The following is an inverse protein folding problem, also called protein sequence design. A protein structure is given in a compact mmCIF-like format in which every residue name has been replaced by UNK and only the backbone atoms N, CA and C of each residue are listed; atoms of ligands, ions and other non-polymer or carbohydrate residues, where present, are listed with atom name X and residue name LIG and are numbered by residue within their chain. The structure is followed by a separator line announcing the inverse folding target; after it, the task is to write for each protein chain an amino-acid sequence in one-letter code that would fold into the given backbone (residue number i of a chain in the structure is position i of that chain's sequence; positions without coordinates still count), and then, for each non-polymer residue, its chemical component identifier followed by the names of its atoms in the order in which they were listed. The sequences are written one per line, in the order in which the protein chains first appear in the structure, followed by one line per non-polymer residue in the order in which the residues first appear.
data_IF_557553150502
#
_entry.id   IF_557553150502
#
_cell.length_a   1.000
_cell.length_b   1.000
_cell.length_c   1.000
_cell.angle_alpha   90.00
_cell.angle_beta   90.00
_cell.angle_gamma   90.00
#
_symmetry.space_group_name_H-M   'P 1'
#
loop_
_entity.id
_entity.type
_entity.pdbx_description
1 polymer ?
#
# COMPACT_ATOMS: atom_id res chain seq x y z
N UNK A 1 -16.09 -15.06 -0.49
CA UNK A 1 -15.54 -15.10 -1.86
C UNK A 1 -14.10 -14.77 -2.13
N UNK A 2 -12.74 -15.17 -2.46
CA UNK A 2 -11.97 -15.49 -2.71
C UNK A 2 -11.44 -14.25 -3.04
N UNK A 3 -11.28 -12.92 -2.47
CA UNK A 3 -10.52 -11.79 -2.84
C UNK A 3 -9.00 -11.61 -3.23
N UNK A 4 -8.63 -11.48 -4.00
CA UNK A 4 -7.08 -11.28 -4.15
C UNK A 4 -6.56 -10.80 -2.99
N UNK A 5 -6.88 -9.85 -2.42
CA UNK A 5 -6.44 -8.86 -1.57
C UNK A 5 -6.58 -10.26 -0.12
N UNK A 6 -5.81 -10.44 0.71
CA UNK A 6 -5.96 -11.89 1.66
C UNK A 6 -6.79 -11.01 2.85
N UNK A 7 -6.70 -9.77 3.21
CA UNK A 7 -7.14 -8.84 4.35
C UNK A 7 -9.02 -8.77 4.03
N UNK A 8 -9.17 -8.65 2.72
CA UNK A 8 -10.43 -8.41 2.95
C UNK A 8 -11.27 -9.58 2.58
N UNK A 9 -10.79 -10.75 2.32
CA UNK A 9 -11.69 -12.07 2.43
C UNK A 9 -12.68 -11.65 3.50
N UNK A 10 -13.59 -12.02 3.86
CA UNK A 10 -15.12 -12.20 4.42
C UNK A 10 -14.84 -10.86 5.09
N UNK A 11 -14.86 -9.61 4.80
CA UNK A 11 -15.30 -8.38 4.75
C UNK A 11 -15.83 -7.90 4.13
N UNK A 12 -17.22 -7.24 4.54
CA UNK A 12 -18.34 -6.63 3.95
C UNK A 12 -17.76 -4.69 3.14
N UNK A 13 -16.54 -4.88 2.22
CA UNK A 13 -16.01 -3.79 1.72
C UNK A 13 -17.20 -2.55 1.68
N UNK A 14 -18.28 -3.00 1.08
CA UNK A 14 -19.30 -1.89 0.65
C UNK A 14 -20.36 -1.02 1.89
N UNK A 15 -19.79 -1.38 3.18
CA UNK A 15 -19.76 0.05 4.46
C UNK A 15 -18.32 0.82 4.42
N UNK A 16 -17.60 0.62 3.72
CA UNK A 16 -16.36 1.72 3.65
C UNK A 16 -16.19 2.29 2.80
N UNK A 17 -15.62 3.61 3.03
CA UNK A 17 -15.78 4.74 2.02
C UNK A 17 -14.47 4.11 0.75
N UNK A 18 -14.99 4.13 -0.26
CA UNK A 18 -13.83 3.31 -1.53
C UNK A 18 -12.40 4.18 -1.65
N UNK A 19 -12.32 5.34 -1.02
CA UNK A 19 -11.12 6.47 -0.75
C UNK A 19 -10.13 5.00 0.10
N UNK A 20 -10.38 4.38 1.19
CA UNK A 20 -10.26 3.49 1.71
C UNK A 20 -10.08 1.80 1.34
N UNK A 21 -10.48 1.84 0.38
CA UNK A 21 -10.42 0.45 -0.73
C UNK A 21 -9.12 0.28 -1.14
N UNK A 22 -8.47 -0.70 -1.18
CA UNK A 22 -7.32 -0.33 -2.54
C UNK A 22 -7.56 -1.27 -4.09
N UNK A 23 -7.49 -0.40 -4.71
CA UNK A 23 -7.65 -0.98 -6.18
C UNK A 23 -6.65 -2.06 -6.38
N UNK A 24 -7.20 -2.93 -6.49
CA UNK A 24 -6.60 -4.44 -7.05
C UNK A 24 -5.54 -4.41 -7.79
N UNK A 25 -5.49 -3.28 -8.76
CA UNK A 25 -4.26 -3.17 -9.92
C UNK A 25 -2.68 -2.41 -9.34
N UNK A 26 -3.02 -1.82 -7.68
CA UNK A 26 -2.35 -0.86 -7.27
C UNK A 26 -1.53 -1.82 -6.47
N UNK A 27 -1.84 -2.95 -6.10
CA UNK A 27 -1.45 -3.56 -4.49
C UNK A 27 -0.36 -4.51 -5.02
N UNK A 28 0.51 -4.34 -4.18
CA UNK A 28 2.17 -5.10 -4.38
C UNK A 28 2.54 -6.11 -2.77
N UNK A 29 2.72 -7.23 -3.17
CA UNK A 29 3.47 -8.32 -2.01
C UNK A 29 4.64 -7.85 -2.07
N UNK A 30 4.44 -7.28 -0.68
CA UNK A 30 6.03 -6.88 0.30
C UNK A 30 6.38 -8.07 0.33
N UNK A 31 7.52 -8.87 0.62
CA UNK A 31 8.43 -9.81 0.80
C UNK A 31 8.26 -10.03 2.24
N UNK A 32 8.19 -11.07 3.01
CA UNK A 32 8.37 -11.46 4.34
C UNK A 32 10.18 -11.61 4.58
N UNK A 33 10.51 -10.83 5.81
CA UNK A 33 11.56 -11.06 5.74
C UNK A 33 12.15 -11.31 7.43
N UNK A 34 11.54 -11.52 8.20
CA UNK A 34 10.87 -11.81 9.71
C UNK A 34 10.65 -10.59 10.47
N UNK A 35 9.39 -11.30 11.76
CA UNK A 35 8.94 -10.07 13.27
C UNK A 35 10.65 -9.67 13.27
N UNK A 36 10.28 -8.48 13.65
CA UNK A 36 11.74 -8.12 14.19
C UNK A 36 12.85 -7.68 13.56
N UNK A 37 12.84 -7.72 12.37
CA UNK A 37 13.67 -7.68 11.38
C UNK A 37 14.21 -5.75 10.98
N UNK A 38 15.50 -5.38 10.71
CA UNK A 38 15.64 -4.03 10.40
C UNK A 38 14.50 -4.11 9.47
N UNK A 39 13.88 -2.74 8.78
CA UNK A 39 12.96 -2.15 7.86
C UNK A 39 12.32 -2.80 7.73
N UNK A 40 11.52 -3.77 8.86
CA UNK A 40 9.93 -4.48 8.82
C UNK A 40 9.16 -4.00 9.49
N UNK A 41 7.27 -3.86 9.09
CA UNK A 41 6.78 -3.55 9.50
C UNK A 41 6.54 -4.57 11.00
N UNK A 42 5.18 -4.39 11.73
CA UNK A 42 5.42 -5.33 13.04
C UNK A 42 4.75 -6.68 12.59
N UNK A 43 4.60 -6.95 11.76
CA UNK A 43 4.51 -8.33 10.99
C UNK A 43 5.73 -9.24 10.15
N UNK A 44 6.66 -8.21 9.90
CA UNK A 44 7.73 -9.01 9.34
C UNK A 44 7.78 -8.83 7.85
N UNK A 45 7.08 -8.03 7.26
CA UNK A 45 6.57 -7.56 5.42
C UNK A 45 8.13 -6.50 5.46
N UNK A 46 8.54 -6.72 4.10
CA UNK A 46 9.80 -6.09 3.79
C UNK A 46 8.64 -4.25 4.00
N UNK A 47 9.90 -3.07 4.22
CA UNK A 47 9.30 -1.68 4.38
C UNK A 47 9.76 -0.72 3.15
N UNK A 48 9.90 -1.44 2.26
CA UNK A 48 10.89 -0.73 1.25
C UNK A 48 10.47 -0.29 -0.18
N UNK A 49 10.39 1.91 0.13
CA UNK A 49 9.68 2.61 -0.90
C UNK A 49 10.10 1.92 -1.76
N UNK A 50 10.98 1.53 -2.24
CA UNK A 50 12.20 1.22 -3.95
C UNK A 50 11.39 0.43 -4.67
N UNK A 51 11.19 -0.55 -3.70
CA UNK A 51 10.92 -1.77 -4.58
C UNK A 51 9.43 -1.65 -4.85
N UNK A 52 8.64 -1.23 -4.04
CA UNK A 52 6.79 -0.89 -3.68
C UNK A 52 6.63 -0.06 -5.01
N UNK A 53 7.65 1.26 -5.37
CA UNK A 53 7.12 1.76 -6.58
C UNK A 53 7.78 0.96 -7.77
N UNK A 54 8.78 0.72 -7.93
CA UNK A 54 9.80 0.08 -9.14
C UNK A 54 8.02 -1.39 -9.31
N UNK A 55 8.03 -2.29 -8.50
CA UNK A 55 7.17 -3.17 -8.88
C UNK A 55 5.55 -2.19 -9.61
N UNK A 56 5.18 -0.84 -9.08
CA UNK A 56 4.41 -0.55 -10.02
C UNK A 56 4.52 -0.42 -11.21
N UNK A 57 5.68 0.82 -11.01
CA UNK A 57 5.99 1.40 -12.41
C UNK A 57 5.73 0.54 -13.43
N UNK A 58 6.57 -0.63 -13.29
CA UNK A 58 7.27 -1.91 -13.87
C UNK A 58 5.52 -2.44 -14.98
N UNK A 59 4.36 -2.82 -13.47
CA UNK A 59 3.35 -3.47 -14.10
C UNK A 59 2.71 -2.05 -14.92
N UNK A 60 2.52 -1.21 -14.02
CA UNK A 60 1.71 0.13 -14.77
C UNK A 60 2.35 1.42 -15.30
N UNK A 61 3.46 1.80 -16.59
CA UNK A 61 4.15 2.06 -16.53
C UNK A 61 3.49 3.72 -16.69
N UNK A 62 2.14 3.32 -17.60
CA UNK A 62 0.75 4.37 -18.05
C UNK A 62 0.64 5.29 -16.98
N UNK A 63 0.41 4.89 -15.72
CA UNK A 63 0.15 5.47 -14.16
C UNK A 63 0.99 6.54 -13.83
N UNK A 64 2.04 7.11 -14.25
CA UNK A 64 3.35 7.44 -14.04
C UNK A 64 3.67 8.18 -15.05
N UNK A 65 3.52 9.85 -14.60
CA UNK A 65 3.89 10.85 -15.21
C UNK A 65 5.54 10.88 -15.30
N UNK A 66 5.95 11.71 -16.43
CA UNK A 66 7.20 11.76 -16.78
C UNK A 66 8.49 12.27 -15.05
N UNK A 67 7.42 13.13 -14.51
CA UNK A 67 7.83 13.75 -12.93
C UNK A 67 7.36 12.20 -12.06
N UNK A 68 6.97 11.61 -11.60
CA UNK A 68 6.80 10.49 -11.07
C UNK A 68 7.48 9.26 -11.24
N UNK A 69 7.91 9.35 -12.89
CA UNK A 69 9.06 8.10 -13.36
C UNK A 69 10.42 8.53 -12.44
N UNK A 70 10.62 9.69 -12.97
CA UNK A 70 11.93 10.32 -12.75
C UNK A 70 11.84 10.33 -10.51
N UNK A 71 10.66 10.43 -9.73
CA UNK A 71 11.35 10.20 -8.50
C UNK A 71 11.62 8.53 -8.32
N UNK A 72 10.46 7.77 -8.93
CA UNK A 72 10.65 6.34 -8.41
C UNK A 72 12.02 5.58 -8.90
N UNK A 73 12.42 6.21 -10.14
CA UNK A 73 13.96 6.36 -10.61
C UNK A 73 14.92 6.59 -9.99
N UNK A 74 14.87 7.33 -8.39
CA UNK A 74 15.49 8.03 -7.85
C UNK A 74 16.33 9.04 -8.36
N UNK A 75 15.97 9.78 -9.73
CA UNK A 75 16.64 10.82 -10.60
C UNK A 75 15.62 12.35 -9.94
N UNK A 76 14.95 12.61 -8.86
CA UNK A 76 14.77 13.56 -8.15
C UNK A 76 15.31 13.43 -6.69
N UNK A 77 16.15 14.77 -6.15
CA UNK A 77 17.07 14.61 -5.26
C UNK A 77 15.86 15.28 -4.21
N UNK A 78 15.20 15.75 -4.22
CA UNK A 78 14.21 16.27 -3.53
C UNK A 78 12.80 15.23 -2.60
N UNK A 79 12.77 14.42 -3.35
CA UNK A 79 11.51 13.33 -2.67
C UNK A 79 11.71 11.92 -3.36
N UNK A 80 11.42 11.08 -2.67
CA UNK A 80 11.08 9.77 -2.90
C UNK A 80 10.04 9.27 -3.24
N UNK A 81 8.77 9.82 -3.06
CA UNK A 81 7.49 9.99 -3.00
C UNK A 81 6.62 10.20 -3.87
N UNK A 82 5.73 9.63 -5.31
CA UNK A 82 5.57 9.81 -6.32
C UNK A 82 4.20 11.02 -5.99
N UNK A 83 3.08 11.76 -6.81
CA UNK A 83 1.93 12.87 -6.42
C UNK A 83 1.25 11.76 -6.87
N UNK A 84 0.11 12.55 -6.55
CA UNK A 84 -1.62 11.64 -6.86
C UNK A 84 -1.72 12.70 -8.16
N UNK A 85 -0.77 13.02 -9.06
CA UNK A 85 -0.86 13.75 -10.68
C UNK A 85 -2.31 13.80 -11.16
N UNK A 86 -2.29 14.27 -12.32
CA UNK A 86 -3.57 13.88 -13.13
C UNK A 86 -2.92 12.72 -14.13
N UNK A 87 -2.17 12.51 -14.12
CA UNK A 87 -1.85 10.65 -15.13
C UNK A 87 -1.86 10.11 -14.30
N UNK A 88 -1.85 9.93 -12.66
CA UNK A 88 -2.02 8.78 -11.94
C UNK A 88 -3.63 8.88 -11.91
N UNK A 89 -3.94 9.74 -11.34
CA UNK A 89 -5.84 10.01 -11.19
C UNK A 89 -6.72 9.51 -12.56
N UNK A 90 -6.27 9.63 -13.83
CA UNK A 90 -6.82 9.34 -15.25
C UNK A 90 -6.16 7.69 -15.27
N UNK A 91 -5.62 6.72 -14.70
CA UNK A 91 -4.90 5.46 -14.71
C UNK A 91 -5.98 5.03 -13.50
N UNK A 92 -5.87 5.68 -12.11
CA UNK A 92 -6.10 4.58 -11.06
C UNK A 92 -7.32 5.89 -10.55
N UNK A 93 -8.30 5.99 -11.18
CA UNK A 93 -9.37 6.87 -10.27
C UNK A 93 -9.75 6.85 -8.66
N UNK A 94 -9.82 6.27 -8.17
CA UNK A 94 -10.26 6.01 -6.67
C UNK A 94 -9.90 7.10 -5.60
N UNK A 95 -8.59 8.00 -6.56
CA UNK A 95 -8.17 9.34 -5.27
C UNK A 95 -8.37 10.17 -6.78
N UNK A 96 -9.28 10.76 -7.34
CA UNK A 96 -9.82 11.83 -8.48
C UNK A 96 -11.00 12.47 -7.46
N UNK A 97 -10.38 12.73 -6.06
CA UNK A 97 -11.31 13.46 -5.37
C UNK A 97 -10.35 15.06 -4.43
N UNK A 98 -11.34 15.62 -4.90
CA UNK A 98 -10.65 17.21 -4.65
C UNK A 98 -9.40 17.52 -3.52
N UNK A 99 -9.82 17.05 -2.32
CA UNK A 99 -9.01 16.75 -0.80
C UNK A 99 -7.65 16.45 -0.74
N UNK A 100 -7.60 15.66 -1.79
CA UNK A 100 -6.06 14.18 -1.73
C UNK A 100 -5.79 14.65 -3.64
N UNK A 101 -5.51 15.58 -4.49
CA UNK A 101 -5.24 15.31 -5.54
C UNK A 101 -3.76 16.54 -5.31
N UNK A 102 -2.74 16.34 -6.34
CA UNK A 102 -2.03 16.27 -6.09
C UNK A 102 -1.07 15.99 -5.08
N UNK A 103 -1.35 15.16 -3.79
CA UNK A 103 -0.92 14.74 -2.31
C UNK A 103 0.28 13.73 -2.80
N UNK A 104 1.36 13.44 -1.94
CA UNK A 104 1.75 12.54 -1.81
C UNK A 104 1.51 11.95 -1.40
N UNK A 105 2.40 10.29 -2.33
CA UNK A 105 1.61 9.20 -2.14
C UNK A 105 2.63 8.36 -1.38
N UNK A 106 1.85 7.59 -0.37
CA UNK A 106 2.92 6.57 0.74
C UNK A 106 2.41 5.52 0.39
N UNK A 107 3.31 4.22 0.04
CA UNK A 107 2.81 3.19 0.81
C UNK A 107 2.58 2.58 2.29
N UNK A 108 1.21 1.96 1.97
CA UNK A 108 0.46 1.37 3.33
C UNK A 108 0.56 -0.04 3.23
N UNK A 109 0.90 -0.20 4.30
CA UNK A 109 0.26 -2.26 4.30
C UNK A 109 -0.93 -1.83 4.64
N UNK A 110 -1.87 -2.83 3.98
CA UNK A 110 -3.40 -3.36 4.27
C UNK A 110 -3.19 -4.29 5.55
N UNK A 111 -4.43 -3.72 6.25
CA UNK A 111 -4.25 -4.21 7.69
C UNK A 111 -3.34 -4.80 8.36
N UNK A 112 -2.10 -3.70 8.01
CA UNK A 112 -0.78 -4.76 8.48
C UNK A 112 0.01 -5.47 8.11
N UNK A 113 -0.69 -6.16 6.81
CA UNK A 113 -0.08 -7.20 6.31
C UNK A 113 0.69 -7.14 5.11
N UNK A 114 1.20 -7.85 4.30
CA UNK A 114 2.09 -8.42 3.23
C UNK A 114 2.07 -7.94 2.32
N UNK A 115 0.72 -7.29 2.03
CA UNK A 115 0.11 -6.25 0.74
C UNK A 115 0.25 -4.87 1.13
N UNK A 116 0.77 -4.06 0.02
CA UNK A 116 0.63 -2.98 0.33
C UNK A 116 0.23 -2.11 -1.14
N UNK A 117 -0.20 -0.55 -0.90
CA UNK A 117 -1.01 -0.31 -2.14
C UNK A 117 -0.85 1.42 -1.78
N UNK A 118 -0.71 2.33 -2.95
CA UNK A 118 -0.30 3.33 -2.46
C UNK A 118 -1.46 4.65 -2.33
N UNK A 119 -1.42 5.17 -1.38
CA UNK A 119 -2.28 6.25 -0.89
C UNK A 119 -2.29 7.92 -0.46
N UNK A 120 -3.05 8.57 -0.64
CA UNK A 120 -2.52 10.03 -0.31
C UNK A 120 -2.75 10.27 0.97
N UNK A 121 -1.08 10.69 1.33
CA UNK A 121 -0.48 10.84 2.51
C UNK A 121 -1.72 11.88 3.70
N UNK A 122 -2.45 12.61 3.49
CA UNK A 122 -3.88 13.29 4.18
C UNK A 122 -4.83 12.10 4.60
N UNK A 123 -4.76 11.03 3.71
CA UNK A 123 -5.92 9.54 3.80
C UNK A 123 -4.47 8.66 5.39
N UNK A 124 -3.64 8.73 5.34
CA UNK A 124 -2.52 8.29 6.30
C UNK A 124 -2.31 9.22 7.22
N UNK A 125 -2.61 9.69 7.98
CA UNK A 125 -2.36 10.48 8.94
C UNK A 125 -1.53 9.64 10.41
N UNK A 126 -0.14 8.93 10.67
CA UNK A 126 0.36 8.46 11.83
C UNK A 126 -0.24 6.85 11.54
N UNK A 127 -0.80 6.92 13.14
CA UNK A 127 -1.86 5.36 13.02
C UNK A 127 -3.21 5.58 12.95
N UNK A 128 -3.70 6.76 12.50
CA UNK A 128 -5.11 6.94 12.30
C UNK A 128 -5.31 7.15 10.65
N UNK A 129 -6.31 7.65 10.58
CA UNK A 129 -7.50 7.62 9.14
C UNK A 129 -7.48 6.01 8.21
N UNK A 130 -6.97 5.71 7.43
CA UNK A 130 -7.02 4.62 7.00
C UNK A 130 -6.89 3.45 7.75
N UNK A 131 -5.85 3.61 8.42
CA UNK A 131 -5.49 2.57 9.89
C UNK A 131 -6.38 2.33 10.92
N UNK A 132 -7.34 3.40 10.90
CA UNK A 132 -8.81 3.37 11.94
C UNK A 132 -9.80 2.60 10.91
N UNK A 133 -10.29 2.86 10.08
CA UNK A 133 -11.03 2.36 8.88
C UNK A 133 -10.43 0.87 8.28
N UNK A 134 -9.90 0.21 8.87
CA UNK A 134 -9.45 -1.01 8.48
C UNK A 134 -9.32 -2.04 10.06
N UNK A 135 -9.08 -1.18 11.08
CA UNK A 135 -9.55 -1.69 12.46
C UNK A 135 -11.19 -1.72 12.72
N UNK A 136 -11.57 -0.82 12.23
CA UNK A 136 -13.31 -0.93 12.59
C UNK A 136 -13.41 -1.77 11.70
N UNK A 137 -13.34 -1.81 10.47
CA UNK A 137 -13.75 -3.01 9.62
C UNK A 137 -13.05 -5.13 9.74
N UNK A 138 -12.39 -4.71 10.48
CA UNK A 138 -11.67 -6.04 10.83
C UNK A 138 -11.05 -6.63 10.23
N UNK A 139 -10.28 -5.49 9.19
CA UNK A 139 -9.03 -5.86 7.84
C UNK A 139 -8.05 -5.91 8.75
N UNK A 140 -7.92 -5.46 9.83
CA UNK A 140 -6.02 -5.26 10.69
C UNK A 140 -5.77 -6.52 11.35
N UNK A 141 -4.47 -6.91 10.76
CA UNK A 141 -3.87 -8.36 11.48
C UNK A 141 -4.95 -9.76 10.92
N UNK A 142 -5.51 -9.70 9.85
CA UNK A 142 -6.12 -10.52 8.92
C UNK A 142 -4.81 -11.53 8.29
N UNK A 143 -3.90 -10.78 8.06
CA UNK A 143 -2.41 -11.56 7.66
C UNK A 143 -1.79 -12.39 8.14
N UNK A 144 -1.98 -12.06 9.70
CA UNK A 144 -1.08 -12.27 10.88
C UNK A 144 -0.83 -13.88 11.10
N UNK A 145 -1.74 -15.02 10.43
CA UNK A 145 -1.58 -16.20 9.89
C UNK A 145 -0.38 -16.56 9.39
N UNK A 146 -0.10 -15.78 8.45
CA UNK A 146 0.61 -16.10 7.56
C UNK A 146 2.02 -15.73 7.84
N UNK A 147 1.92 -14.14 8.36
CA UNK A 147 3.15 -13.96 9.10
C UNK A 147 4.06 -15.03 10.00
N UNK A 148 2.78 -15.58 10.99
CA UNK A 148 3.43 -16.24 12.32
C UNK A 148 3.73 -18.02 11.41
N UNK A 149 3.27 -18.54 10.81
CA UNK A 149 3.55 -19.49 9.57
C UNK A 149 4.97 -19.42 8.87
N UNK A 150 5.26 -18.28 8.24
CA UNK A 150 6.47 -17.55 7.42
C UNK A 150 7.43 -17.71 8.65
N UNK A 151 7.21 -17.19 10.49
CA UNK A 151 7.88 -16.97 11.22
C UNK A 151 8.91 -18.04 11.14
N UNK A 152 7.80 -18.81 11.50
CA UNK A 152 8.51 -20.29 11.95
C UNK A 152 9.11 -21.18 10.81
N UNK A 153 9.43 -20.98 9.57
CA UNK A 153 10.08 -21.21 8.48
C UNK A 153 11.38 -20.84 8.47
N UNK A 154 11.60 -19.38 8.76
CA UNK A 154 13.47 -18.77 8.80
C UNK A 154 13.66 -18.80 10.33
N UNK A 155 13.08 -19.80 11.23
CA UNK A 155 13.94 -19.80 12.83
C UNK A 155 14.32 -21.74 13.15
N UNK A 156 13.87 -22.02 11.99
CA UNK A 156 15.10 -23.18 11.63
C UNK A 156 16.19 -22.81 11.22
#
# INVERSE_FOLDING_TARGET
MDNPIRTYRGVELQNIDPVYIADQRTVVEMPFVGKGEKYTNAEGWRRDLKYFWSELLDRHPEAFSPNNRAIIEGRNPFTDSPVNDKVFREYFSQYDVKGVRGDKLVHHHIGGGGQAFPVPQKLHPGSGGIHNIEKEAGIWGKDKIYSELLQKLIKE
#
